data_IF_941084124860
#
_entry.id   IF_941084124860
#
_cell.length_a   1.000
_cell.length_b   1.000
_cell.length_c   1.000
_cell.angle_alpha   90.00
_cell.angle_beta   90.00
_cell.angle_gamma   90.00
#
_symmetry.space_group_name_H-M   'P 1'
#
loop_
_entity.id
_entity.type
_entity.pdbx_description
1 polymer ?
#
# COMPACT_ATOMS: atom_id res chain seq x y z
N UNK A 1 18.78 3.15 -30.56
CA UNK A 1 17.43 2.66 -30.00
C UNK A 1 17.79 2.05 -28.54
N UNK A 2 17.13 3.24 -28.14
CA UNK A 2 16.55 2.92 -26.22
C UNK A 2 15.86 1.93 -26.10
N UNK A 3 16.13 0.72 -25.47
CA UNK A 3 15.14 -0.32 -25.49
C UNK A 3 14.33 0.28 -24.70
N UNK A 4 13.04 0.85 -24.72
CA UNK A 4 11.94 0.92 -23.82
C UNK A 4 11.60 -0.28 -22.91
N UNK A 5 12.26 -0.38 -21.50
CA UNK A 5 11.79 -1.42 -20.57
C UNK A 5 10.67 -0.93 -20.32
N UNK A 6 9.69 -2.19 -20.54
CA UNK A 6 8.29 -2.49 -20.49
C UNK A 6 7.89 -2.45 -19.02
N UNK A 7 7.75 -1.04 -18.20
CA UNK A 7 7.40 -1.03 -17.00
C UNK A 7 6.08 -1.32 -16.84
N UNK A 8 6.09 -2.20 -15.62
CA UNK A 8 4.98 -2.60 -14.87
C UNK A 8 3.55 -1.91 -14.49
N UNK A 9 2.71 -2.07 -14.63
CA UNK A 9 1.60 -0.82 -13.21
C UNK A 9 2.12 -1.04 -12.01
N UNK A 10 2.87 -1.73 -11.66
CA UNK A 10 3.02 -1.90 -10.04
C UNK A 10 4.72 -1.64 -9.91
N UNK A 11 5.43 -1.58 -10.98
CA UNK A 11 6.80 -0.48 -11.19
C UNK A 11 6.51 0.85 -11.08
N UNK A 12 5.83 1.56 -12.42
CA UNK A 12 5.02 2.92 -12.45
C UNK A 12 4.66 3.69 -10.84
N UNK A 13 3.81 2.65 -10.59
CA UNK A 13 3.16 3.10 -9.15
C UNK A 13 4.85 3.20 -7.95
N UNK A 14 5.31 2.61 -7.84
CA UNK A 14 6.45 2.20 -6.91
C UNK A 14 7.58 3.36 -7.32
N UNK A 15 7.94 3.92 -8.37
CA UNK A 15 8.45 5.15 -8.96
C UNK A 15 7.79 6.46 -8.65
N UNK A 16 6.46 6.47 -8.95
CA UNK A 16 5.42 7.68 -8.01
C UNK A 16 5.57 7.89 -6.90
N UNK A 17 5.34 6.77 -6.20
CA UNK A 17 5.57 6.88 -4.63
C UNK A 17 6.87 7.52 -4.50
N UNK A 18 8.38 6.71 -4.97
CA UNK A 18 9.13 7.52 -4.65
C UNK A 18 9.66 8.94 -5.31
N UNK A 19 8.83 9.09 -5.72
CA UNK A 19 8.44 11.00 -6.37
C UNK A 19 7.83 11.65 -5.51
N UNK A 20 6.97 11.02 -4.73
CA UNK A 20 6.07 11.61 -4.09
C UNK A 20 4.30 12.12 -4.48
N UNK A 21 4.47 10.69 -5.59
CA UNK A 21 3.19 11.41 -6.43
C UNK A 21 2.29 10.33 -5.83
N UNK A 22 1.03 10.70 -6.05
CA UNK A 22 -0.10 9.65 -5.60
C UNK A 22 -1.13 9.85 -7.06
N UNK A 23 -1.63 8.71 -7.42
CA UNK A 23 -3.00 8.82 -8.65
C UNK A 23 -3.96 7.76 -7.51
N UNK A 24 -5.39 8.77 -8.35
CA UNK A 24 -6.06 7.91 -8.08
C UNK A 24 -7.41 7.89 -9.52
N UNK A 25 -8.83 6.86 -9.10
CA UNK A 25 -9.12 7.50 -10.28
C UNK A 25 -10.62 7.94 -10.00
N UNK A 26 -11.25 8.69 -10.49
CA UNK A 26 -12.36 9.36 -10.24
C UNK A 26 -13.29 9.58 -11.36
N UNK A 27 -14.62 8.82 -11.88
CA UNK A 27 -15.18 8.58 -13.18
C UNK A 27 -14.56 8.45 -14.54
N UNK A 28 -13.89 7.17 -14.06
CA UNK A 28 -12.97 6.75 -15.58
C UNK A 28 -11.80 7.61 -15.74
N UNK A 29 -11.29 8.66 -14.96
CA UNK A 29 -10.16 9.55 -15.48
C UNK A 29 -9.18 9.22 -13.77
N UNK A 30 -7.89 9.46 -14.28
CA UNK A 30 -7.24 9.55 -13.38
C UNK A 30 -6.63 10.52 -13.26
N UNK A 31 -6.61 10.89 -11.59
CA UNK A 31 -6.24 12.24 -11.15
C UNK A 31 -5.09 11.94 -10.72
N UNK A 32 -3.85 13.08 -9.86
CA UNK A 32 -2.87 13.14 -9.50
C UNK A 32 -2.27 14.41 -8.62
N UNK A 33 -1.57 13.84 -7.57
CA UNK A 33 -1.37 14.88 -6.29
C UNK A 33 0.49 14.67 -6.39
N UNK A 34 1.06 15.91 -7.09
CA UNK A 34 2.29 15.40 -6.86
C UNK A 34 3.31 16.57 -6.15
N UNK A 35 4.45 16.66 -5.86
CA UNK A 35 5.35 17.78 -4.50
C UNK A 35 5.44 19.05 -5.69
N UNK A 36 5.50 18.12 -6.87
CA UNK A 36 6.44 19.28 -8.13
C UNK A 36 5.77 19.05 -9.19
N UNK A 37 5.75 19.67 -10.83
CA UNK A 37 5.78 19.35 -11.77
C UNK A 37 6.13 18.10 -12.48
N UNK A 38 5.25 16.91 -12.63
CA UNK A 38 5.91 15.89 -13.22
C UNK A 38 6.64 16.18 -14.63
N UNK A 39 7.50 15.68 -14.98
CA UNK A 39 8.65 15.13 -15.60
C UNK A 39 7.86 14.79 -17.28
N UNK A 40 8.52 15.36 -18.27
CA UNK A 40 7.36 15.04 -19.67
C UNK A 40 7.69 12.79 -19.44
N UNK A 41 8.84 12.62 -19.33
CA UNK A 41 8.55 10.67 -19.43
C UNK A 41 7.69 9.88 -18.27
N UNK A 42 7.62 10.89 -16.89
CA UNK A 42 6.55 10.13 -16.16
C UNK A 42 5.21 10.33 -16.47
N UNK A 43 4.58 11.57 -17.16
CA UNK A 43 3.47 11.83 -17.98
C UNK A 43 3.39 10.59 -19.08
N UNK A 44 4.25 10.72 -20.02
CA UNK A 44 4.45 9.82 -21.35
C UNK A 44 4.42 8.33 -20.54
N UNK A 45 4.98 8.21 -19.63
CA UNK A 45 4.91 6.51 -19.04
C UNK A 45 3.04 6.64 -18.42
N UNK A 46 2.86 7.44 -17.37
CA UNK A 46 1.34 7.76 -17.34
C UNK A 46 0.01 7.19 -18.37
N UNK A 47 0.52 8.11 -19.49
CA UNK A 47 -0.52 8.15 -20.44
C UNK A 47 -0.75 6.16 -21.34
N UNK A 48 0.60 5.95 -21.90
CA UNK A 48 1.32 5.00 -22.29
C UNK A 48 0.22 3.79 -21.51
N UNK A 49 0.31 3.61 -19.72
CA UNK A 49 -0.29 2.70 -19.25
C UNK A 49 -1.37 3.03 -18.35
N UNK A 50 -2.46 4.11 -19.00
CA UNK A 50 -3.61 4.35 -18.99
C UNK A 50 -4.68 3.43 -18.66
N UNK A 51 -4.93 2.81 -19.42
CA UNK A 51 -6.03 1.51 -19.31
C UNK A 51 -5.45 0.70 -18.04
N UNK A 52 -4.69 0.18 -17.88
CA UNK A 52 -4.29 -0.98 -16.71
C UNK A 52 -4.24 -0.39 -15.31
N UNK A 53 -3.58 1.22 -15.44
CA UNK A 53 -3.97 2.23 -14.20
C UNK A 53 -5.15 2.35 -13.85
N UNK A 54 -6.24 2.64 -15.00
CA UNK A 54 -7.89 2.83 -14.49
C UNK A 54 -8.09 1.09 -14.06
N UNK A 55 -7.72 0.05 -14.64
CA UNK A 55 -8.38 -1.12 -13.60
C UNK A 55 -7.67 -1.60 -12.36
N UNK A 56 -6.35 -0.96 -12.31
CA UNK A 56 -5.83 -1.34 -11.09
C UNK A 56 -6.21 -0.51 -10.03
N UNK A 57 -6.78 0.56 -10.38
CA UNK A 57 -7.15 1.85 -9.55
C UNK A 57 -8.64 1.29 -9.76
N UNK A 58 -9.42 1.30 -10.06
CA UNK A 58 -10.89 0.22 -9.38
C UNK A 58 -10.92 -0.59 -8.87
N UNK A 59 -9.71 -1.28 -8.95
CA UNK A 59 -9.96 -2.66 -7.97
C UNK A 59 -9.64 -1.99 -6.24
N UNK A 60 -8.99 -0.87 -6.43
CA UNK A 60 -8.34 -0.41 -4.71
C UNK A 60 -9.87 0.39 -4.22
N UNK A 61 -10.25 -0.28 -2.82
CA UNK A 61 -11.21 0.07 -1.74
C UNK A 61 -10.17 0.54 -1.38
N UNK A 62 -9.87 2.21 -0.86
CA UNK A 62 -9.03 2.71 0.19
C UNK A 62 -10.08 2.56 1.24
N UNK A 63 -11.36 2.95 1.48
CA UNK A 63 -12.03 2.65 2.72
C UNK A 63 -11.89 1.25 3.50
N UNK A 64 -12.24 0.14 2.61
CA UNK A 64 -11.59 -1.00 3.28
C UNK A 64 -10.55 -1.43 3.67
N UNK A 65 -9.30 -0.76 2.77
CA UNK A 65 -7.78 -0.67 3.35
C UNK A 65 -7.92 0.00 4.83
N UNK A 66 -7.99 1.32 4.94
CA UNK A 66 -8.26 2.07 6.04
C UNK A 66 -9.08 1.27 7.29
N UNK A 67 -10.03 0.53 6.84
CA UNK A 67 -10.78 -0.21 7.66
C UNK A 67 -9.75 -1.46 8.66
N UNK A 68 -9.02 -2.38 7.31
CA UNK A 68 -8.23 -3.30 7.69
C UNK A 68 -7.45 -2.72 9.01
N UNK A 69 -6.43 -1.66 8.41
CA UNK A 69 -4.97 -1.04 9.25
C UNK A 69 -5.86 -0.76 10.64
N UNK A 70 -7.14 0.03 10.67
CA UNK A 70 -7.24 0.07 12.09
C UNK A 70 -7.78 -0.76 12.86
N UNK A 71 -8.36 -2.13 12.08
CA UNK A 71 -8.88 -3.41 12.58
C UNK A 71 -7.43 -3.70 13.34
N UNK A 72 -6.47 -3.85 13.01
CA UNK A 72 -5.02 -4.76 13.29
C UNK A 72 -4.89 -4.08 14.29
N UNK A 73 -4.28 -2.87 14.34
CA UNK A 73 -4.16 -2.09 15.55
C UNK A 73 -5.10 -1.62 16.66
N UNK A 74 -6.14 -1.75 16.33
CA UNK A 74 -6.98 -1.87 17.27
C UNK A 74 -6.96 -3.24 18.01
N UNK A 75 -6.88 -4.61 17.40
CA UNK A 75 -6.23 -5.40 18.07
C UNK A 75 -5.42 -5.37 18.60
N UNK A 76 -3.93 -4.92 18.48
CA UNK A 76 -2.46 -5.04 19.34
C UNK A 76 -2.66 -3.79 20.15
N UNK A 77 -3.30 -2.72 20.37
CA UNK A 77 -3.66 -2.15 21.50
C UNK A 77 -4.75 -2.65 22.56
N UNK A 78 -5.67 -3.48 21.63
CA UNK A 78 -6.81 -4.32 23.15
C UNK A 78 -6.26 -5.02 24.09
N UNK A 79 -4.82 -6.25 23.15
CA UNK A 79 -4.10 -7.10 23.64
C UNK A 79 -2.92 -6.64 24.30
N UNK A 80 -3.00 -5.32 24.90
CA UNK A 80 -2.05 -4.65 25.50
C UNK A 80 -0.60 -5.05 24.95
N UNK A 81 -0.36 -5.17 23.65
CA UNK A 81 1.06 -6.05 23.21
C UNK A 81 1.92 -4.24 22.13
N UNK A 82 3.29 -3.81 22.69
CA UNK A 82 3.78 -2.90 22.35
C UNK A 82 4.13 -2.90 21.16
N UNK A 83 4.06 -1.62 20.39
CA UNK A 83 4.51 -1.74 19.11
C UNK A 83 5.83 -1.94 18.92
N UNK A 84 6.48 -2.52 19.87
CA UNK A 84 7.79 -2.48 19.12
C UNK A 84 8.49 -3.77 18.77
N UNK A 85 7.53 -4.77 18.93
CA UNK A 85 8.09 -5.79 18.04
C UNK A 85 8.19 -6.01 16.88
N UNK A 86 9.35 -6.46 16.58
CA UNK A 86 9.97 -6.44 15.09
C UNK A 86 9.01 -7.12 13.83
N UNK A 87 8.42 -7.85 14.41
CA UNK A 87 7.43 -8.65 13.32
C UNK A 87 6.27 -7.32 12.97
N UNK A 88 5.71 -7.13 13.89
CA UNK A 88 4.63 -6.16 13.73
C UNK A 88 5.21 -4.93 13.17
N UNK A 89 6.25 -4.46 13.71
CA UNK A 89 6.42 -3.31 12.72
C UNK A 89 7.02 -3.63 11.24
N UNK A 90 7.82 -4.36 10.93
CA UNK A 90 8.29 -4.86 9.62
C UNK A 90 6.97 -4.94 8.54
N UNK A 91 5.30 -5.85 9.25
CA UNK A 91 4.50 -5.59 9.12
C UNK A 91 3.56 -4.62 8.79
N UNK A 92 3.94 -3.72 9.65
CA UNK A 92 3.18 -2.35 9.33
C UNK A 92 4.52 -1.45 8.42
N UNK A 93 5.27 -2.03 8.03
CA UNK A 93 5.68 -0.85 6.80
C UNK A 93 5.53 -1.65 5.90
N UNK A 94 5.42 -3.08 5.70
CA UNK A 94 5.03 -3.44 4.18
C UNK A 94 3.46 -2.86 4.16
N UNK A 95 2.61 -2.85 5.45
CA UNK A 95 1.23 -2.42 5.05
C UNK A 95 1.49 -0.83 4.21
N UNK A 96 2.20 -0.24 4.85
CA UNK A 96 2.06 1.31 4.27
C UNK A 96 2.82 1.38 3.00
N UNK A 97 3.45 0.93 2.38
CA UNK A 97 4.06 0.40 0.77
C UNK A 97 2.77 -0.34 0.43
N UNK A 98 2.28 -1.12 0.55
CA UNK A 98 0.92 -1.83 0.10
C UNK A 98 0.06 -0.64 -0.10
N UNK A 99 -0.47 -0.10 0.74
CA UNK A 99 -1.25 1.17 0.86
C UNK A 99 -0.81 2.28 -0.26
N UNK A 100 0.22 3.02 -0.16
CA UNK A 100 1.08 3.93 -1.03
C UNK A 100 0.69 3.09 -2.58
N UNK A 101 0.99 1.69 -2.83
CA UNK A 101 0.55 1.40 -4.09
C UNK A 101 -0.56 0.67 -4.47
N UNK A 102 -1.49 1.18 -4.06
CA UNK A 102 -3.14 0.74 -4.09
C UNK A 102 -2.94 -0.73 -4.29
N UNK A 103 -2.37 -1.14 -2.96
CA UNK A 103 -2.76 -2.97 -3.19
C UNK A 103 -3.35 -3.64 -2.22
N UNK A 104 -4.63 -3.58 -2.36
CA UNK A 104 -5.47 -4.51 -1.23
C UNK A 104 -4.83 -5.84 -0.93
N UNK A 105 -4.25 -6.60 -1.95
CA UNK A 105 -3.35 -8.10 -1.72
C UNK A 105 -2.50 -7.67 -0.47
N UNK A 106 -1.53 -6.88 -0.66
CA UNK A 106 -0.31 -6.46 0.21
C UNK A 106 -0.83 -5.87 1.23
N UNK A 107 -2.22 -5.02 1.35
CA UNK A 107 -2.37 -4.54 2.66
C UNK A 107 -3.56 -5.95 3.59
N UNK A 108 -4.23 -6.66 3.41
CA UNK A 108 -4.64 -7.52 3.74
C UNK A 108 -3.64 -8.56 4.38
N UNK A 109 -2.42 -9.28 3.59
CA UNK A 109 -1.64 -9.79 3.99
C UNK A 109 -1.01 -9.05 5.34
N UNK A 110 -0.47 -7.92 5.02
CA UNK A 110 0.37 -7.53 5.97
C UNK A 110 -0.75 -7.02 7.67
N UNK A 111 -1.73 -6.97 7.41
CA UNK A 111 -2.64 -6.76 8.48
C UNK A 111 -3.02 -8.33 9.13
N UNK A 112 -2.94 -9.50 8.37
CA UNK A 112 -3.39 -10.61 8.79
C UNK A 112 -1.81 -10.61 9.90
N UNK A 113 -0.61 -10.58 9.32
CA UNK A 113 0.30 -10.83 9.59
C UNK A 113 0.72 -10.20 11.35
N UNK A 114 0.05 -8.78 11.30
CA UNK A 114 0.33 -8.32 12.40
C UNK A 114 -0.86 -9.01 13.42
N UNK A 115 -1.93 -9.07 12.53
CA UNK A 115 -3.08 -10.14 13.70
C UNK A 115 -2.89 -11.14 14.47
N UNK A 116 -2.40 -12.17 13.74
CA UNK A 116 -1.56 -13.37 13.85
C UNK A 116 -0.07 -13.08 14.84
N UNK A 117 0.32 -11.98 14.83
CA UNK A 117 1.80 -12.12 15.52
C UNK A 117 1.09 -11.19 17.18
N UNK A 118 0.39 -10.71 17.08
CA UNK A 118 -0.52 -10.12 18.47
C UNK A 118 -1.10 -11.00 19.13
N UNK A 119 -1.92 -11.94 18.07
CA UNK A 119 -2.30 -13.15 19.07
C UNK A 119 -1.31 -14.27 19.78
N UNK A 120 0.09 -14.52 19.18
CA UNK A 120 0.72 -15.30 19.85
C UNK A 120 1.19 -14.74 20.55
N UNK A 121 1.81 -13.16 20.81
CA UNK A 121 2.39 -12.77 21.82
C UNK A 121 1.52 -12.84 23.44
N UNK A 122 0.03 -12.39 22.73
CA UNK A 122 -0.91 -12.61 23.69
C UNK A 122 -1.34 -13.79 24.28
N UNK A 123 -0.93 -14.85 24.00
CA UNK A 123 -1.41 -16.65 24.72
C UNK A 123 0.40 -16.72 25.32
N UNK A 124 1.41 -16.38 24.85
CA UNK A 124 2.78 -16.34 25.56
C UNK A 124 2.87 -15.68 26.65
N UNK A 125 1.87 -14.60 27.12
CA UNK A 125 2.18 -13.58 28.72
C UNK A 125 1.40 -14.40 29.31
N UNK A 126 -0.03 -14.76 28.92
CA UNK A 126 -0.46 -15.92 29.63
C UNK A 126 -0.35 -17.10 30.16
N UNK A 127 0.94 -17.44 29.36
CA UNK A 127 1.41 -18.93 29.92
C UNK A 127 2.75 -18.86 31.27
N UNK A 128 2.70 -17.44 31.55
CA UNK A 128 4.33 -16.96 32.11
C UNK A 128 3.59 -16.70 33.61
#
# INVERSE_FOLDING_TARGET
MTTTAILTVPDLLSDLDAAGVRLWSESGNIHYRSPSPLGPELRDAIIASKPELLVHLAEWDGAEAIRLEQEADGLVESLGILANDPVIQEAADRCVHAHHRNDMTGVRAACAVVEDRARKLAKGRNAA
#
